data_IF_388641164338
#
_entry.id   IF_388641164338
#
_cell.length_a   1.000
_cell.length_b   1.000
_cell.length_c   1.000
_cell.angle_alpha   90.00
_cell.angle_beta   90.00
_cell.angle_gamma   90.00
#
_symmetry.space_group_name_H-M   'P 1'
#
loop_
_entity.id
_entity.type
_entity.pdbx_description
1 polymer ?
#
# COMPACT_ATOMS: atom_id res chain seq x y z
N UNK A 1 35.33 6.58 42.18
CA UNK A 1 35.26 8.05 42.88
C UNK A 1 36.51 8.55 42.36
N UNK A 2 36.04 10.12 40.94
CA UNK A 2 34.67 10.55 41.27
C UNK A 2 34.29 10.76 39.66
N UNK A 3 33.43 10.46 39.15
CA UNK A 3 32.17 11.64 38.98
C UNK A 3 33.31 12.84 38.40
N UNK A 4 32.76 12.81 37.01
CA UNK A 4 32.13 14.60 35.88
C UNK A 4 31.46 14.07 34.99
N UNK A 5 30.12 13.84 34.70
CA UNK A 5 29.34 14.26 33.62
C UNK A 5 29.06 15.55 34.09
N UNK A 6 28.50 16.17 32.63
CA UNK A 6 28.24 17.50 32.16
C UNK A 6 29.70 18.32 32.16
N UNK A 7 29.99 19.22 31.34
CA UNK A 7 28.67 20.39 30.22
C UNK A 7 29.19 20.26 29.00
N UNK A 8 28.30 20.23 28.49
CA UNK A 8 27.76 21.23 27.33
C UNK A 8 28.77 21.76 25.91
N UNK A 9 28.56 21.94 25.00
CA UNK A 9 28.14 22.52 24.13
C UNK A 9 29.28 23.47 23.29
N UNK A 10 29.60 22.94 22.48
CA UNK A 10 30.52 23.72 21.46
C UNK A 10 30.08 23.34 20.12
N UNK A 11 29.66 24.61 19.42
CA UNK A 11 29.06 24.57 18.33
C UNK A 11 29.92 24.61 17.09
N UNK A 12 29.84 23.70 16.22
CA UNK A 12 30.61 23.87 14.52
C UNK A 12 29.54 23.77 14.02
N UNK A 13 29.10 25.11 13.14
CA UNK A 13 28.23 25.83 12.17
C UNK A 13 29.43 25.96 11.04
N UNK A 14 29.24 24.59 10.18
CA UNK A 14 29.67 24.39 8.94
C UNK A 14 29.93 23.01 8.33
N UNK A 15 28.95 22.61 7.44
CA UNK A 15 27.84 23.15 6.30
C UNK A 15 28.35 22.81 5.48
N UNK A 16 28.88 21.51 5.22
CA UNK A 16 29.08 20.40 4.57
C UNK A 16 29.07 18.57 4.81
N UNK A 17 27.84 18.20 5.34
CA UNK A 17 28.13 16.91 4.94
C UNK A 17 27.87 15.89 4.13
N UNK A 18 29.06 16.01 3.32
CA UNK A 18 29.35 15.72 2.03
C UNK A 18 29.20 13.51 2.23
N UNK A 19 29.38 12.93 1.60
CA UNK A 19 29.50 11.32 1.88
C UNK A 19 27.58 10.86 2.23
N UNK A 20 27.29 10.33 0.93
CA UNK A 20 26.68 8.92 0.31
C UNK A 20 25.84 8.68 1.06
N UNK A 21 24.79 8.72 1.07
CA UNK A 21 23.53 7.97 1.00
C UNK A 21 22.55 8.35 0.02
N UNK A 22 22.54 9.33 -0.55
CA UNK A 22 21.15 9.50 -1.85
C UNK A 22 21.49 8.48 -3.16
N UNK A 23 22.19 7.98 -3.64
CA UNK A 23 22.80 7.52 -4.62
C UNK A 23 22.87 5.97 -4.10
N UNK A 24 22.60 5.16 -3.02
CA UNK A 24 22.93 3.71 -2.60
C UNK A 24 22.10 3.07 -2.37
N UNK A 25 20.37 3.81 -2.24
CA UNK A 25 19.25 3.64 -1.93
C UNK A 25 18.61 3.15 -3.28
N UNK A 26 19.26 3.76 -4.21
CA UNK A 26 18.68 3.03 -5.66
C UNK A 26 19.25 1.81 -6.08
N UNK A 27 20.39 1.70 -5.79
CA UNK A 27 21.32 0.44 -6.12
C UNK A 27 20.92 -0.73 -5.59
N UNK A 28 20.83 -0.22 -4.18
CA UNK A 28 20.34 -1.97 -3.45
C UNK A 28 19.16 -2.29 -4.09
N UNK A 29 18.28 -1.62 -3.96
CA UNK A 29 16.77 -1.83 -4.81
C UNK A 29 16.57 -3.38 -6.16
N UNK A 30 17.49 -2.74 -6.96
CA UNK A 30 17.46 -3.15 -8.03
C UNK A 30 18.08 -4.76 -8.56
N UNK A 31 19.04 -4.39 -7.42
CA UNK A 31 19.85 -6.17 -7.59
C UNK A 31 19.47 -7.29 -7.17
N UNK A 32 18.18 -6.90 -6.33
CA UNK A 32 17.33 -7.98 -5.44
C UNK A 32 16.38 -8.78 -6.09
N UNK A 33 15.72 -8.06 -7.55
CA UNK A 33 14.82 -8.40 -8.26
C UNK A 33 15.15 -9.06 -9.88
N UNK A 34 15.77 -9.46 -10.28
CA UNK A 34 16.60 -9.82 -11.36
C UNK A 34 15.96 -12.20 -11.19
N UNK A 35 15.45 -12.26 -10.45
CA UNK A 35 15.19 -13.57 -9.98
C UNK A 35 14.35 -14.33 -9.06
N UNK A 36 13.15 -13.26 -9.29
CA UNK A 36 11.98 -14.26 -8.51
C UNK A 36 10.56 -14.11 -9.77
N UNK A 37 10.65 -15.47 -9.73
CA UNK A 37 9.54 -15.95 -10.19
C UNK A 37 8.38 -15.01 -10.17
N UNK A 38 8.05 -14.17 -11.49
CA UNK A 38 6.82 -13.09 -10.73
C UNK A 38 5.48 -14.03 -10.14
N UNK A 39 5.06 -13.98 -9.47
CA UNK A 39 3.62 -14.30 -8.90
C UNK A 39 2.76 -13.71 -9.69
N UNK A 40 1.72 -14.62 -10.80
CA UNK A 40 0.91 -14.67 -11.51
C UNK A 40 -0.11 -13.54 -11.19
N UNK A 41 -0.62 -13.70 -9.52
CA UNK A 41 -1.54 -12.99 -9.50
C UNK A 41 -0.94 -10.94 -9.23
N UNK A 42 0.21 -11.11 -9.45
CA UNK A 42 0.53 -9.61 -9.39
C UNK A 42 -0.16 -8.39 -10.42
N UNK A 43 -0.45 -9.15 -11.67
CA UNK A 43 -1.17 -8.66 -12.28
C UNK A 43 -2.44 -8.19 -11.81
N UNK A 44 -3.64 -9.10 -11.00
CA UNK A 44 -4.45 -9.43 -10.69
C UNK A 44 -4.79 -7.52 -9.78
N UNK A 45 -3.62 -8.18 -8.79
CA UNK A 45 -3.32 -6.97 -7.40
C UNK A 45 -3.35 -5.21 -8.21
N UNK A 46 -2.47 -5.27 -9.31
CA UNK A 46 -2.14 -4.13 -10.03
C UNK A 46 -3.61 -3.62 -10.22
N UNK A 47 -4.14 -3.85 -11.09
CA UNK A 47 -5.79 -3.95 -11.81
C UNK A 47 -6.58 -3.62 -10.96
N UNK A 48 -6.67 -4.25 -9.86
CA UNK A 48 -7.39 -4.28 -8.21
C UNK A 48 -7.04 -2.39 -7.86
N UNK A 49 -5.63 -2.39 -7.45
CA UNK A 49 -5.44 -1.25 -7.12
C UNK A 49 -5.61 -0.03 -7.77
N UNK A 50 -5.78 0.36 -9.00
CA UNK A 50 -5.62 1.14 -9.80
C UNK A 50 -7.23 1.23 -9.72
N UNK A 51 -8.19 0.43 -10.09
CA UNK A 51 -9.44 0.43 -10.46
C UNK A 51 -10.33 1.56 -9.24
N UNK A 52 -10.92 2.74 -9.59
CA UNK A 52 -11.23 3.83 -9.09
C UNK A 52 -12.75 3.26 -7.73
N UNK A 53 -13.01 3.94 -6.78
CA UNK A 53 -13.57 3.70 -5.96
C UNK A 53 -14.70 4.58 -6.18
N UNK A 54 -16.01 4.14 -6.42
CA UNK A 54 -17.64 4.86 -5.92
C UNK A 54 -17.66 5.36 -4.99
N UNK A 55 -18.63 6.27 -4.78
CA UNK A 55 -18.88 7.28 -3.35
C UNK A 55 -19.46 6.15 -2.42
N UNK A 56 -19.15 6.18 -1.06
CA UNK A 56 -19.70 5.41 -0.17
C UNK A 56 -19.11 4.31 0.07
N UNK A 57 -17.27 3.81 -0.82
CA UNK A 57 -16.74 2.75 -0.81
C UNK A 57 -16.51 1.74 0.88
N UNK A 58 -16.67 2.80 1.73
CA UNK A 58 -16.15 2.14 3.11
C UNK A 58 -17.32 1.09 3.64
N UNK A 59 -18.78 2.16 3.32
CA UNK A 59 -19.87 1.49 3.65
C UNK A 59 -20.46 0.29 3.05
N UNK A 60 -20.21 -0.09 2.17
CA UNK A 60 -20.17 -1.61 1.41
C UNK A 60 -19.71 -2.44 1.70
N UNK A 61 -20.56 -3.46 1.80
CA UNK A 61 -20.39 -5.07 2.26
C UNK A 61 -19.36 -5.75 0.97
N UNK A 62 -18.76 -6.82 1.42
CA UNK A 62 -17.96 -7.80 0.94
C UNK A 62 -18.22 -7.82 -0.78
N UNK A 63 -19.57 -8.54 -0.53
CA UNK A 63 -20.91 -8.64 -1.58
C UNK A 63 -20.50 -7.72 -2.71
N UNK A 64 -21.37 -6.31 -2.19
CA UNK A 64 -21.37 -5.20 -3.33
C UNK A 64 -20.23 -5.06 -3.95
N UNK A 65 -19.16 -5.12 -3.11
CA UNK A 65 -17.77 -4.72 -3.45
C UNK A 65 -17.31 -5.43 -4.29
N UNK A 66 -17.11 -6.59 -4.45
CA UNK A 66 -17.20 -7.57 -5.57
C UNK A 66 -18.19 -7.51 -6.71
N UNK A 67 -19.54 -6.94 -6.45
CA UNK A 67 -20.02 -7.35 -7.78
C UNK A 67 -19.64 -5.75 -8.49
N UNK A 68 -18.72 -4.52 -8.19
CA UNK A 68 -18.97 -3.31 -8.30
C UNK A 68 -17.29 -3.90 -9.48
N UNK A 69 -16.36 -4.73 -8.42
CA UNK A 69 -14.94 -5.02 -9.28
C UNK A 69 -15.20 -5.61 -10.59
N UNK A 70 -16.50 -6.50 -10.43
CA UNK A 70 -16.54 -7.57 -11.29
C UNK A 70 -17.45 -6.98 -12.38
N UNK A 71 -17.94 -5.80 -12.70
CA UNK A 71 -18.40 -5.45 -13.27
C UNK A 71 -19.89 -5.63 -13.80
N UNK A 72 -20.50 -6.73 -12.91
CA UNK A 72 -21.42 -7.42 -13.31
C UNK A 72 -22.55 -6.60 -12.87
N UNK A 73 -22.33 -5.21 -12.66
CA UNK A 73 -23.26 -4.04 -12.93
C UNK A 73 -23.76 -2.96 -14.08
N UNK A 74 -23.87 -3.84 -15.15
CA UNK A 74 -23.66 -3.78 -16.48
C UNK A 74 -24.16 -2.37 -16.68
N UNK A 75 -23.87 -1.48 -15.88
CA UNK A 75 -24.30 0.09 -15.88
C UNK A 75 -22.68 0.80 -15.40
N UNK A 76 -21.65 1.12 -16.56
CA UNK A 76 -20.68 1.96 -15.74
C UNK A 76 -21.17 3.02 -15.84
N UNK A 77 -22.43 3.78 -16.71
CA UNK A 77 -22.89 4.81 -16.75
C UNK A 77 -23.43 5.62 -15.04
N UNK A 78 -24.41 4.82 -14.23
CA UNK A 78 -24.68 5.23 -13.05
C UNK A 78 -24.12 5.51 -11.55
N UNK A 79 -22.62 4.59 -12.06
CA UNK A 79 -21.96 4.27 -11.05
C UNK A 79 -20.49 4.71 -11.17
N UNK A 80 -20.53 5.13 -12.43
CA UNK A 80 -19.18 6.18 -13.10
C UNK A 80 -19.17 7.60 -12.69
N UNK A 81 -20.72 8.36 -12.56
CA UNK A 81 -21.12 9.60 -12.59
C UNK A 81 -21.60 9.83 -10.66
N UNK A 82 -21.06 8.51 -9.88
CA UNK A 82 -21.24 8.37 -8.67
C UNK A 82 -19.43 7.80 -7.82
N UNK A 83 -18.70 7.72 -9.32
CA UNK A 83 -17.72 7.56 -8.83
C UNK A 83 -16.91 9.19 -8.40
N UNK A 84 -16.48 9.72 -7.35
CA UNK A 84 -15.82 10.78 -7.41
C UNK A 84 -14.56 10.57 -7.40
N UNK A 85 -14.49 9.43 -8.63
CA UNK A 85 -12.87 9.26 -9.22
C UNK A 85 -12.05 9.00 -7.59
N UNK A 86 -12.06 8.46 -6.54
CA UNK A 86 -11.50 8.43 -5.31
C UNK A 86 -10.45 7.41 -5.50
N UNK A 87 -9.28 7.95 -6.11
CA UNK A 87 -8.21 6.67 -5.60
C UNK A 87 -8.06 6.01 -4.16
N UNK A 88 -7.84 4.81 -4.71
CA UNK A 88 -7.60 4.21 -3.46
C UNK A 88 -6.08 4.48 -3.03
N UNK A 89 -6.37 4.88 -1.42
CA UNK A 89 -5.22 5.60 -0.97
C UNK A 89 -4.43 4.74 -0.04
N UNK A 90 -5.49 3.60 0.32
CA UNK A 90 -4.51 2.76 1.36
C UNK A 90 -5.99 1.23 1.25
N UNK A 91 -5.03 0.79 1.48
CA UNK A 91 -5.57 -0.79 1.31
C UNK A 91 -4.93 -1.49 2.34
N UNK A 92 -5.56 -3.13 2.42
CA UNK A 92 -5.05 -4.09 3.41
C UNK A 92 -4.92 -5.67 2.75
N UNK A 93 -4.39 -6.13 3.20
CA UNK A 93 -4.32 -7.59 2.55
C UNK A 93 -5.53 -8.16 2.68
N UNK A 94 -6.53 -7.75 4.02
CA UNK A 94 -7.84 -8.82 4.00
C UNK A 94 -8.84 -8.67 2.53
N UNK A 95 -8.73 -6.69 2.41
CA UNK A 95 -9.29 -6.48 1.50
C UNK A 95 -8.80 -7.08 -0.29
N UNK A 96 -7.42 -7.18 -0.46
CA UNK A 96 -7.01 -7.96 -1.85
C UNK A 96 -7.49 -9.48 -1.79
N UNK A 97 -7.42 -10.20 -0.62
CA UNK A 97 -7.56 -11.74 -0.66
C UNK A 97 -9.69 -11.77 -0.66
N UNK A 98 -10.27 -10.76 -0.26
CA UNK A 98 -11.58 -11.19 -0.52
C UNK A 98 -12.08 -10.91 -1.77
N UNK A 99 -11.74 -9.12 -1.99
CA UNK A 99 -12.20 -8.54 -2.98
C UNK A 99 -11.54 -8.70 -4.34
N UNK A 100 -9.96 -8.94 -4.49
CA UNK A 100 -9.42 -8.77 -5.43
C UNK A 100 -9.40 -10.44 -6.16
N UNK A 101 -9.24 -11.33 -5.17
CA UNK A 101 -9.24 -13.20 -5.32
C UNK A 101 -10.54 -13.19 -4.96
N UNK A 102 -11.56 -12.57 -4.33
CA UNK A 102 -12.67 -12.99 -4.34
C UNK A 102 -13.06 -14.16 -3.10
N UNK A 103 -12.01 -14.34 -2.27
CA UNK A 103 -11.99 -15.31 -1.33
C UNK A 103 -12.32 -15.25 0.23
N UNK A 104 -13.43 -15.87 0.67
CA UNK A 104 -13.65 -15.38 2.06
C UNK A 104 -13.23 -14.73 3.38
N UNK A 105 -12.78 -14.13 3.70
CA UNK A 105 -12.04 -13.40 4.45
C UNK A 105 -11.58 -14.48 5.63
N UNK A 106 -12.38 -14.97 6.09
CA UNK A 106 -12.46 -15.99 7.16
C UNK A 106 -11.62 -17.35 7.25
N UNK A 107 -11.20 -17.58 5.48
CA UNK A 107 -10.12 -18.26 5.03
C UNK A 107 -9.17 -17.80 4.78
N UNK A 108 -8.92 -16.82 5.38
CA UNK A 108 -7.38 -15.67 4.61
C UNK A 108 -6.26 -16.61 5.68
N UNK A 109 -5.43 -17.37 5.83
CA UNK A 109 -4.18 -18.16 6.56
C UNK A 109 -2.69 -17.20 6.19
N UNK A 110 -2.23 -17.19 7.45
CA UNK A 110 -0.99 -16.40 7.60
C UNK A 110 -0.40 -16.55 5.93
N UNK A 111 -0.19 -17.78 5.54
CA UNK A 111 0.78 -17.96 4.37
C UNK A 111 0.28 -17.17 3.24
N UNK A 112 -1.06 -16.93 3.44
CA UNK A 112 -1.83 -16.17 1.98
C UNK A 112 -1.36 -14.40 2.25
N UNK A 113 -1.70 -14.48 3.66
CA UNK A 113 -1.08 -12.76 4.12
C UNK A 113 0.48 -12.79 3.75
N UNK A 114 1.21 -13.72 3.56
CA UNK A 114 2.88 -13.29 3.49
C UNK A 114 2.79 -13.73 1.46
N UNK A 115 1.99 -14.15 1.33
CA UNK A 115 2.12 -13.91 -0.12
C UNK A 115 1.68 -12.54 -0.81
N UNK A 116 0.43 -12.17 -0.21
CA UNK A 116 -0.13 -10.94 -0.73
C UNK A 116 0.92 -9.73 -0.35
N UNK A 117 1.97 -10.06 0.70
CA UNK A 117 2.71 -8.56 1.43
C UNK A 117 3.47 -8.88 0.15
N UNK A 118 4.22 -10.28 -0.46
CA UNK A 118 5.25 -10.37 -1.34
C UNK A 118 4.91 -9.60 -2.77
N UNK A 119 3.54 -9.74 -2.77
CA UNK A 119 3.23 -9.06 -4.13
C UNK A 119 3.00 -8.02 -4.05
N UNK A 120 2.78 -6.63 -2.64
CA UNK A 120 2.80 -5.46 -2.66
C UNK A 120 3.99 -4.97 -2.52
N UNK A 121 5.00 -5.69 -1.65
CA UNK A 121 6.27 -5.09 -2.01
C UNK A 121 6.85 -4.65 -3.80
N UNK A 122 6.34 -5.02 -4.24
CA UNK A 122 6.79 -5.08 -5.62
C UNK A 122 5.71 -3.84 -6.47
N UNK A 123 4.71 -3.44 -5.65
CA UNK A 123 3.88 -2.35 -6.33
C UNK A 123 4.53 -0.94 -6.18
N UNK A 124 4.67 -0.24 -7.47
CA UNK A 124 4.91 0.76 -7.39
C UNK A 124 4.21 2.14 -6.48
N UNK A 125 4.53 2.68 -5.69
CA UNK A 125 4.28 3.82 -4.97
C UNK A 125 3.44 3.34 -3.84
N UNK A 126 3.37 1.86 -3.37
CA UNK A 126 2.40 1.34 -2.23
C UNK A 126 3.40 1.16 -1.21
N UNK A 127 3.22 1.50 0.33
CA UNK A 127 4.30 1.90 1.13
C UNK A 127 3.38 1.13 2.47
N UNK A 128 4.22 0.27 3.45
CA UNK A 128 4.12 -0.08 3.88
C UNK A 128 4.03 0.50 5.52
N UNK A 129 2.94 0.96 5.96
CA UNK A 129 2.83 2.04 6.93
C UNK A 129 3.27 2.04 8.30
N UNK A 130 3.07 0.61 8.60
CA UNK A 130 3.08 0.22 10.22
C UNK A 130 1.36 0.48 10.78
N UNK A 131 0.38 1.62 9.92
CA UNK A 131 -0.70 1.92 10.46
C UNK A 131 -1.37 0.45 10.56
N UNK A 132 -2.29 0.34 11.84
CA UNK A 132 -3.02 -0.09 11.83
C UNK A 132 -4.62 0.33 12.59
N UNK A 133 -5.61 0.09 11.49
CA UNK A 133 -6.98 0.80 11.51
C UNK A 133 -8.01 -0.10 11.47
N UNK A 134 -9.54 0.20 11.77
CA UNK A 134 -10.36 -0.86 11.83
C UNK A 134 -10.88 -0.39 10.50
N UNK A 135 -10.86 -1.64 9.88
CA UNK A 135 -11.61 -1.53 8.28
C UNK A 135 -12.67 -2.41 7.99
N UNK A 136 -13.58 -1.64 7.93
CA UNK A 136 -15.52 -2.29 7.97
C UNK A 136 -15.02 -2.97 6.97
N UNK A 137 -15.90 -4.59 6.52
CA UNK A 137 -16.25 -5.34 7.65
C UNK A 137 -14.98 -6.41 7.96
N UNK A 138 -13.82 -5.38 7.58
CA UNK A 138 -12.58 -6.48 7.74
C UNK A 138 -11.51 -6.46 9.63
N UNK A 139 -12.66 -5.38 10.42
CA UNK A 139 -12.12 -5.31 11.46
C UNK A 139 -10.43 -4.89 11.36
N UNK A 140 -10.03 -5.07 12.52
CA UNK A 140 -8.51 -4.47 12.65
C UNK A 140 -7.26 -4.55 11.47
N UNK A 141 -7.35 -3.85 10.67
CA UNK A 141 -5.59 -4.27 10.26
C UNK A 141 -4.56 -3.27 9.82
N UNK A 142 -3.57 -4.02 9.28
CA UNK A 142 -2.23 -3.44 9.20
C UNK A 142 -2.45 -2.59 7.32
N UNK A 143 -2.18 -1.62 6.98
CA UNK A 143 -2.17 -0.48 5.96
C UNK A 143 -1.37 -0.57 5.64
N UNK A 144 -1.14 -0.75 3.48
CA UNK A 144 -0.55 0.06 2.91
C UNK A 144 -1.14 1.28 2.69
N UNK A 145 -0.14 2.18 2.09
CA UNK A 145 -0.50 3.70 1.86
C UNK A 145 -0.08 3.80 0.18
N UNK A 146 -0.84 4.46 -0.70
CA UNK A 146 -0.56 5.17 -1.48
C UNK A 146 0.23 5.97 -1.19
N UNK A 147 1.39 6.19 -1.70
CA UNK A 147 2.50 7.22 -1.91
C UNK A 147 2.23 8.37 -2.94
N UNK A 148 1.87 9.65 -2.49
CA UNK A 148 1.70 10.68 -3.44
C UNK A 148 3.37 10.99 -3.89
N UNK A 149 3.69 10.57 -5.24
CA UNK A 149 5.05 11.11 -5.31
C UNK A 149 4.83 12.16 -5.68
N UNK A 150 5.45 12.87 -5.08
CA UNK A 150 6.12 14.81 -5.10
C UNK A 150 6.24 14.82 -6.85
N UNK A 151 4.92 15.18 -7.09
CA UNK A 151 4.89 15.33 -8.23
C UNK A 151 5.72 16.85 -8.36
N UNK A 152 7.29 16.87 -9.15
CA UNK A 152 7.91 18.10 -8.95
C UNK A 152 7.06 19.10 -9.78
N UNK A 153 7.35 20.44 -9.28
CA UNK A 153 6.77 21.65 -9.33
C UNK A 153 7.38 22.18 -10.75
N UNK A 154 6.11 21.67 -11.99
CA UNK A 154 6.53 22.26 -12.90
C UNK A 154 4.99 22.28 -13.87
#
# INVERSE_FOLDING_TARGET
MDQIWAEALFRFKSGEQLHLTGVVAEAVRQEQDAAIESDERAGLVEEYLDTPLPDGWVSMSVRERRAYLSGADGDFTDFASRAGGLKRWFVSNAEIWAECFGRDPVDMKPADSYAIASIMQKMPMWAKTGIVRKVPPYGKQRLYEFEVGEQPPF
#
